data_IF_261613164948
#
_entry.id   IF_261613164948
#
_cell.length_a   1.000
_cell.length_b   1.000
_cell.length_c   1.000
_cell.angle_alpha   90.00
_cell.angle_beta   90.00
_cell.angle_gamma   90.00
#
_symmetry.space_group_name_H-M   'P 1'
#
loop_
_entity.id
_entity.type
_entity.pdbx_description
1 polymer ?
#
# COMPACT_ATOMS: atom_id res chain seq x y z
N UNK A 1 -2.24 34.38 -24.04
CA UNK A 1 -1.41 34.13 -25.34
C UNK A 1 -0.21 33.12 -25.50
N UNK A 2 1.03 33.29 -24.55
CA UNK A 2 2.18 32.34 -24.66
C UNK A 2 1.54 30.69 -24.38
N UNK A 3 0.87 30.37 -23.23
CA UNK A 3 -0.07 29.11 -23.16
C UNK A 3 -0.69 28.72 -24.27
N UNK A 4 -1.07 29.15 -25.55
CA UNK A 4 -1.49 28.83 -26.64
C UNK A 4 -0.30 28.18 -28.00
N UNK A 5 0.51 29.16 -27.74
CA UNK A 5 1.98 29.23 -28.83
C UNK A 5 2.10 27.49 -27.85
N UNK A 6 2.75 27.67 -27.01
CA UNK A 6 3.27 26.52 -26.44
C UNK A 6 2.38 24.84 -26.45
N UNK A 7 1.12 24.79 -26.36
CA UNK A 7 0.12 23.66 -26.53
C UNK A 7 0.29 23.11 -28.15
N UNK A 8 0.24 24.99 -29.04
CA UNK A 8 0.14 24.31 -30.33
C UNK A 8 1.70 23.90 -30.70
N UNK A 9 2.81 23.75 -30.00
CA UNK A 9 4.38 23.05 -30.42
C UNK A 9 4.31 22.31 -30.00
N UNK A 10 3.47 21.52 -28.97
CA UNK A 10 3.50 20.39 -28.80
C UNK A 10 2.72 19.57 -28.82
N UNK A 11 1.66 19.79 -29.02
CA UNK A 11 0.48 19.19 -30.08
C UNK A 11 1.10 18.76 -31.59
N UNK A 12 2.01 19.35 -32.09
CA UNK A 12 2.82 18.61 -32.90
C UNK A 12 3.76 17.51 -33.05
N UNK A 13 3.59 17.27 -31.43
CA UNK A 13 5.01 16.55 -31.61
C UNK A 13 4.37 14.92 -30.63
N UNK A 14 3.03 15.80 -29.90
CA UNK A 14 2.15 14.23 -28.70
C UNK A 14 1.43 13.61 -29.67
N UNK A 15 1.23 12.32 -29.70
CA UNK A 15 -0.01 11.53 -30.18
C UNK A 15 -0.76 11.04 -28.62
N UNK A 16 -1.73 11.64 -28.64
CA UNK A 16 -2.74 11.30 -27.17
C UNK A 16 -4.11 10.74 -27.78
N UNK A 17 -4.27 9.54 -27.83
CA UNK A 17 -4.79 8.59 -28.30
C UNK A 17 -5.62 7.88 -26.35
N UNK A 18 -7.07 8.21 -26.64
CA UNK A 18 -7.94 7.95 -25.60
C UNK A 18 -8.42 6.09 -25.59
N UNK A 19 -8.44 5.64 -24.92
CA UNK A 19 -8.73 4.21 -24.51
C UNK A 19 -10.26 4.05 -25.12
N UNK A 20 -11.29 5.12 -25.21
CA UNK A 20 -12.28 5.12 -25.93
C UNK A 20 -12.35 4.41 -27.85
N UNK A 21 -11.62 4.52 -28.06
CA UNK A 21 -11.12 3.77 -29.46
C UNK A 21 -11.22 2.63 -29.57
N UNK A 22 -10.25 2.28 -28.32
CA UNK A 22 -10.45 0.70 -28.43
C UNK A 22 -11.35 -0.14 -27.69
N UNK A 23 -12.53 0.74 -27.12
CA UNK A 23 -13.69 0.04 -26.55
C UNK A 23 -15.15 -0.34 -27.47
N UNK A 24 -14.54 -0.11 -28.65
CA UNK A 24 -15.66 0.02 -29.84
C UNK A 24 -15.12 -1.60 -30.41
N UNK A 25 -14.11 -1.95 -30.06
CA UNK A 25 -13.51 -3.69 -30.96
C UNK A 25 -12.39 -4.48 -30.02
N UNK A 26 -12.36 -4.03 -28.18
CA UNK A 26 -12.10 -4.66 -26.83
C UNK A 26 -13.52 -5.07 -26.77
N UNK A 27 -13.67 -6.70 -25.60
CA UNK A 27 -14.49 -7.22 -24.75
C UNK A 27 -14.83 -5.68 -23.60
N UNK A 28 -16.09 -5.67 -23.04
CA UNK A 28 -16.10 -4.55 -22.29
C UNK A 28 -15.28 -4.68 -21.13
N UNK A 29 -14.52 -3.15 -20.69
CA UNK A 29 -13.85 -3.44 -19.68
C UNK A 29 -14.04 -2.89 -18.52
N UNK A 30 -14.64 -3.82 -16.97
CA UNK A 30 -14.85 -3.27 -15.73
C UNK A 30 -13.79 -3.42 -14.73
N UNK A 31 -13.94 -2.08 -14.83
CA UNK A 31 -13.14 -1.69 -13.07
C UNK A 31 -13.71 -1.28 -12.15
N UNK A 32 -12.92 -2.12 -10.94
CA UNK A 32 -13.80 -2.18 -9.58
C UNK A 32 -12.18 -1.84 -8.42
N UNK A 33 -13.07 -0.64 -7.49
CA UNK A 33 -12.02 -0.11 -6.43
C UNK A 33 -12.89 -0.97 -5.36
N UNK A 34 -12.26 -1.97 -4.75
CA UNK A 34 -12.53 -2.36 -3.40
C UNK A 34 -12.00 -1.96 -2.65
N UNK A 35 -12.83 -1.29 -1.67
CA UNK A 35 -12.10 -0.42 -0.36
C UNK A 35 -12.31 -1.61 0.96
N UNK A 36 -10.93 -1.63 1.53
CA UNK A 36 -10.89 -3.01 2.49
C UNK A 36 -10.67 -1.92 3.62
N UNK A 37 -11.22 -3.15 4.66
CA UNK A 37 -10.99 -2.38 5.78
C UNK A 37 -9.60 -3.13 6.85
N UNK A 38 -8.53 -2.39 7.83
CA UNK A 38 -7.40 -3.04 8.14
C UNK A 38 -7.64 -4.28 9.05
N UNK A 39 -7.00 -5.19 9.36
CA UNK A 39 -7.32 -5.76 10.39
C UNK A 39 -6.86 -5.30 11.82
N UNK A 40 -7.72 -6.15 12.85
CA UNK A 40 -7.76 -5.94 13.79
C UNK A 40 -6.05 -5.26 14.55
N UNK A 41 -5.44 -6.43 14.11
CA UNK A 41 -3.57 -6.23 14.36
C UNK A 41 -2.67 -5.36 13.80
N UNK A 42 -3.28 -5.54 12.09
CA UNK A 42 -3.04 -3.83 11.19
C UNK A 42 -3.72 -2.71 12.01
N UNK A 43 -4.57 -2.79 12.46
CA UNK A 43 -5.30 -1.68 12.63
C UNK A 43 -4.40 -1.02 14.28
N UNK A 44 -4.61 -2.02 15.29
CA UNK A 44 -3.54 -1.30 16.28
C UNK A 44 -1.82 -1.55 15.91
N UNK A 45 -1.13 -1.84 14.89
CA UNK A 45 -0.12 -1.61 14.45
C UNK A 45 0.03 -0.22 14.08
N UNK A 46 -0.70 0.30 13.21
CA UNK A 46 -1.13 1.78 12.76
C UNK A 46 -1.11 2.56 13.77
N UNK A 47 -2.33 2.55 14.63
CA UNK A 47 -2.55 3.29 15.69
C UNK A 47 -1.06 3.63 16.31
N UNK A 48 -0.29 2.96 16.21
CA UNK A 48 0.58 2.62 17.28
C UNK A 48 1.90 3.48 16.64
N UNK A 49 1.97 3.17 15.74
CA UNK A 49 2.91 4.33 14.86
C UNK A 49 2.57 5.37 14.74
N UNK A 50 0.90 5.77 14.28
CA UNK A 50 1.04 7.00 13.97
C UNK A 50 0.79 7.76 15.59
N UNK A 51 1.08 7.15 16.90
CA UNK A 51 0.88 7.67 18.32
C UNK A 51 2.24 7.78 18.67
N UNK A 52 3.60 7.28 17.84
CA UNK A 52 4.93 7.51 18.13
C UNK A 52 5.36 8.93 18.32
N UNK A 53 6.25 9.34 19.11
CA UNK A 53 6.74 10.31 19.13
C UNK A 53 7.92 10.84 18.16
N UNK A 54 8.11 9.70 17.49
CA UNK A 54 8.72 9.87 16.48
C UNK A 54 7.71 10.34 14.89
N UNK A 55 7.30 9.63 15.05
CA UNK A 55 5.93 10.16 14.27
C UNK A 55 5.64 11.56 14.35
N UNK A 56 4.86 11.59 15.68
CA UNK A 56 4.97 12.95 15.63
C UNK A 56 5.23 14.35 15.37
N UNK A 57 6.74 14.08 15.87
CA UNK A 57 7.71 14.73 15.24
C UNK A 57 7.94 15.35 14.07
N UNK A 58 7.64 13.97 12.94
CA UNK A 58 7.78 14.34 11.61
C UNK A 58 6.76 14.64 11.31
N UNK A 59 5.30 14.69 11.76
CA UNK A 59 4.64 15.58 11.60
C UNK A 59 4.39 17.20 11.75
N UNK A 60 5.14 17.48 13.34
CA UNK A 60 4.99 18.52 13.77
C UNK A 60 6.30 19.48 13.12
N UNK A 61 7.13 19.16 12.05
CA UNK A 61 7.75 19.99 11.48
C UNK A 61 8.50 20.69 11.96
N UNK A 62 9.94 19.99 12.72
CA UNK A 62 11.09 20.53 12.79
C UNK A 62 12.14 20.97 11.56
N UNK A 63 11.19 22.12 10.87
CA UNK A 63 12.47 22.95 10.12
C UNK A 63 10.85 24.22 9.25
N UNK A 64 11.06 25.33 9.80
CA UNK A 64 10.67 26.17 8.75
C UNK A 64 11.28 26.03 7.29
N UNK A 65 10.38 26.06 6.34
CA UNK A 65 10.48 25.84 5.03
C UNK A 65 10.28 24.49 4.36
N UNK A 66 9.24 23.77 4.26
CA UNK A 66 9.20 23.51 3.03
C UNK A 66 9.34 22.33 2.61
N UNK A 67 10.20 21.24 3.25
CA UNK A 67 11.42 19.83 2.94
C UNK A 67 10.06 18.94 3.89
N UNK A 68 9.70 17.99 3.03
CA UNK A 68 9.34 16.70 3.62
C UNK A 68 10.75 16.21 3.91
N UNK A 69 10.52 16.00 5.59
CA UNK A 69 11.99 15.38 6.28
C UNK A 69 12.15 13.64 5.53
N UNK A 70 13.32 13.14 5.30
CA UNK A 70 13.52 12.10 4.77
C UNK A 70 12.74 11.06 5.71
N UNK A 71 12.69 11.65 6.83
CA UNK A 71 11.67 10.51 7.87
C UNK A 71 10.26 10.53 7.49
N UNK A 72 9.52 11.63 6.94
CA UNK A 72 7.90 11.47 6.58
C UNK A 72 7.93 10.19 5.94
N UNK A 73 8.85 10.33 4.69
CA UNK A 73 8.45 9.67 3.62
C UNK A 73 8.62 8.05 4.31
N UNK A 74 9.87 7.45 4.89
CA UNK A 74 10.40 6.58 5.43
C UNK A 74 8.68 5.95 6.42
N UNK A 75 8.33 7.26 6.78
CA UNK A 75 7.46 6.62 7.59
C UNK A 75 5.80 6.35 6.94
N UNK A 76 5.95 7.01 5.73
CA UNK A 76 4.40 6.85 4.99
C UNK A 76 5.16 5.29 4.01
N UNK A 77 6.22 5.12 3.98
CA UNK A 77 6.50 3.73 3.17
C UNK A 77 6.23 2.34 4.40
N UNK A 78 6.41 3.11 5.48
CA UNK A 78 6.17 2.34 6.65
C UNK A 78 4.51 1.82 6.74
N UNK A 79 4.04 2.88 6.72
CA UNK A 79 2.42 2.28 6.63
C UNK A 79 2.00 1.58 5.02
N UNK A 80 2.45 2.40 4.49
CA UNK A 80 2.03 1.27 2.89
C UNK A 80 2.27 -0.35 2.97
N UNK A 81 3.70 -0.44 3.83
CA UNK A 81 4.16 -2.33 3.91
C UNK A 81 3.23 -2.19 4.67
N UNK A 82 2.88 -1.98 6.33
CA UNK A 82 1.52 -2.33 7.19
C UNK A 82 0.21 -2.72 6.51
N UNK A 83 0.05 -1.87 5.69
CA UNK A 83 -1.51 -2.10 5.06
C UNK A 83 -1.32 -2.97 3.63
N UNK A 84 -0.40 -3.59 3.34
CA UNK A 84 -0.50 -4.26 2.47
C UNK A 84 -0.16 -6.06 3.57
N UNK A 85 1.02 -5.48 4.49
CA UNK A 85 1.23 -7.11 5.07
C UNK A 85 1.89 -6.59 6.07
N UNK A 86 2.06 -7.29 7.48
CA UNK A 86 2.41 -6.80 8.89
C UNK A 86 3.77 -7.44 8.99
N UNK A 87 3.75 -8.56 7.99
CA UNK A 87 5.63 -9.25 8.03
C UNK A 87 6.19 -8.03 7.35
N UNK A 88 5.89 -7.20 6.39
CA UNK A 88 6.87 -6.32 5.47
C UNK A 88 7.34 -5.21 6.61
N UNK A 89 6.77 -5.04 7.81
CA UNK A 89 7.69 -4.11 8.70
C UNK A 89 8.20 -5.10 9.92
N UNK A 90 8.01 -6.01 9.86
CA UNK A 90 9.21 -7.25 11.06
C UNK A 90 10.21 -6.70 11.74
N UNK A 91 11.29 -6.57 10.49
CA UNK A 91 12.35 -6.34 10.52
C UNK A 91 12.31 -4.60 11.81
N UNK A 92 11.77 -4.21 11.13
CA UNK A 92 11.70 -3.01 11.95
C UNK A 92 10.84 -2.67 13.52
N UNK A 93 9.62 -3.93 13.40
CA UNK A 93 8.87 -4.14 14.90
C UNK A 93 10.55 -4.59 15.75
N UNK A 94 11.10 -6.14 14.91
CA UNK A 94 12.18 -6.24 15.79
C UNK A 94 13.12 -5.35 16.47
N UNK A 95 13.13 -4.61 15.70
CA UNK A 95 14.49 -3.54 15.98
C UNK A 95 13.95 -2.32 16.54
N UNK A 96 12.95 -2.16 16.76
CA UNK A 96 12.36 -1.31 17.92
C UNK A 96 12.55 0.19 17.18
N UNK A 97 12.36 -0.03 15.77
CA UNK A 97 12.89 1.62 14.98
C UNK A 97 11.92 2.13 14.41
N UNK A 98 11.75 3.50 13.90
CA UNK A 98 10.92 4.51 13.13
C UNK A 98 9.37 4.32 13.78
N UNK A 99 9.51 4.23 15.15
CA UNK A 99 8.22 4.35 15.86
C UNK A 99 7.30 2.76 16.00
N UNK A 100 8.23 1.65 15.92
CA UNK A 100 7.70 0.30 16.30
C UNK A 100 8.35 -0.07 17.90
N UNK A 101 8.16 0.67 18.48
CA UNK A 101 8.46 0.33 20.27
C UNK A 101 7.92 -0.25 20.91
N UNK A 102 6.79 -0.19 21.03
CA UNK A 102 5.40 -0.88 21.61
C UNK A 102 4.76 -1.82 20.64
N UNK A 103 5.53 -2.15 19.13
CA UNK A 103 4.64 -2.83 18.45
C UNK A 103 4.37 -4.59 18.72
N UNK A 104 5.67 -4.88 19.35
CA UNK A 104 6.31 -6.19 19.77
C UNK A 104 4.98 -6.69 20.91
N UNK A 105 4.79 -6.15 21.45
CA UNK A 105 4.24 -6.94 22.66
C UNK A 105 2.26 -7.05 21.81
N UNK A 106 2.30 -6.61 20.70
CA UNK A 106 0.75 -6.41 19.64
C UNK A 106 0.78 -7.93 19.34
N UNK A 107 1.86 -8.42 18.45
CA UNK A 107 2.15 -9.63 17.70
C UNK A 107 1.53 -10.92 18.47
N UNK A 108 0.73 -11.36 17.34
CA UNK A 108 0.64 -12.77 18.48
C UNK A 108 1.74 -14.08 18.69
N UNK A 109 1.27 -14.70 19.22
CA UNK A 109 2.52 -15.93 19.90
C UNK A 109 2.88 -16.50 19.00
N UNK A 110 3.83 -16.85 18.36
CA UNK A 110 4.48 -17.11 17.12
C UNK A 110 4.64 -16.51 16.27
N UNK A 111 4.45 -15.80 15.74
CA UNK A 111 4.13 -14.82 14.66
C UNK A 111 6.15 -14.23 14.42
N UNK A 112 6.74 -14.14 15.26
CA UNK A 112 7.81 -13.63 14.82
C UNK A 112 8.77 -14.95 14.13
N UNK A 113 8.37 -16.16 14.61
CA UNK A 113 8.68 -17.59 14.21
C UNK A 113 8.36 -18.21 13.14
N UNK A 114 6.94 -17.61 12.64
CA UNK A 114 6.50 -17.86 12.01
C UNK A 114 7.54 -17.14 10.16
N UNK A 115 7.40 -15.54 10.73
CA UNK A 115 8.63 -14.61 9.80
C UNK A 115 9.53 -15.77 9.85
N UNK A 116 10.09 -16.01 10.48
CA UNK A 116 11.69 -16.61 10.37
C UNK A 116 12.07 -17.81 9.67
N UNK A 117 10.47 -18.30 9.81
CA UNK A 117 10.41 -19.93 8.58
C UNK A 117 10.05 -18.98 7.43
N UNK A 118 9.63 -18.34 6.77
CA UNK A 118 8.75 -17.57 5.77
C UNK A 118 7.44 -17.91 5.82
N UNK A 119 6.84 -18.36 6.67
CA UNK A 119 5.54 -18.92 6.68
C UNK A 119 4.57 -17.36 6.75
N UNK A 120 3.86 -17.55 5.38
CA UNK A 120 3.08 -16.52 5.35
C UNK A 120 1.68 -16.24 6.02
N UNK A 121 1.56 -16.05 6.88
CA UNK A 121 0.10 -15.78 7.46
C UNK A 121 -1.36 -14.59 6.83
N UNK A 122 -1.62 -15.40 6.17
CA UNK A 122 -2.72 -14.53 4.79
C UNK A 122 -3.71 -13.56 6.03
N UNK A 123 -4.33 -14.46 6.77
CA UNK A 123 -5.27 -14.08 7.95
C UNK A 123 -4.98 -12.83 8.89
N UNK A 124 -3.85 -12.74 8.55
CA UNK A 124 -2.72 -11.30 9.25
C UNK A 124 -3.14 -9.87 8.46
N UNK A 125 -3.58 -10.22 7.15
CA UNK A 125 -3.84 -9.13 5.82
C UNK A 125 -5.19 -9.32 5.70
N UNK A 126 -6.32 -8.42 5.68
CA UNK A 126 -7.03 -8.23 5.44
C UNK A 126 -7.16 -7.80 3.78
N UNK A 127 -6.30 -7.20 2.94
CA UNK A 127 -5.72 -7.14 2.07
C UNK A 127 -5.82 -8.69 1.34
N UNK A 128 -4.98 -9.32 1.33
CA UNK A 128 -4.16 -10.80 1.29
C UNK A 128 -5.43 -11.80 1.49
N UNK A 129 -6.39 -12.03 2.38
CA UNK A 129 -7.57 -12.48 2.51
C UNK A 129 -8.92 -12.23 1.64
N UNK A 130 -8.81 -11.12 1.28
CA UNK A 130 -10.02 -10.61 -0.06
C UNK A 130 -9.31 -11.18 -1.24
N UNK A 131 -7.92 -11.11 -1.53
CA UNK A 131 -7.55 -11.40 -2.37
C UNK A 131 -7.21 -12.73 -2.79
N UNK A 132 -7.44 -13.52 -1.36
CA UNK A 132 -7.17 -15.35 -1.26
C UNK A 132 -8.92 -15.46 -1.90
N UNK A 133 -9.47 -15.00 -1.26
CA UNK A 133 -11.13 -15.51 -1.38
C UNK A 133 -11.57 -15.14 -3.29
N UNK A 134 -10.86 -14.28 -3.47
CA UNK A 134 -11.09 -13.43 -5.04
C UNK A 134 -10.38 -14.79 -6.04
N UNK A 135 -9.27 -14.72 -5.53
CA UNK A 135 -8.54 -16.20 -6.45
C UNK A 135 -8.88 -17.65 -6.20
N UNK A 136 -9.11 -17.54 -5.14
CA UNK A 136 -10.52 -18.88 -5.22
C UNK A 136 -12.11 -18.77 -5.80
N UNK A 137 -12.92 -18.14 -5.77
CA UNK A 137 -14.00 -17.47 -6.40
C UNK A 137 -13.53 -17.93 -7.81
N UNK A 138 -12.49 -17.48 -8.51
CA UNK A 138 -12.14 -17.49 -10.20
C UNK A 138 -11.62 -18.93 -10.19
N UNK A 139 -11.10 -19.37 -9.73
CA UNK A 139 -10.94 -20.50 -9.71
C UNK A 139 -11.53 -21.60 -9.64
N UNK A 140 -12.75 -21.57 -9.20
CA UNK A 140 -13.40 -22.42 -8.65
C UNK A 140 -14.91 -22.37 -9.65
N UNK A 141 -15.17 -20.77 -10.06
CA UNK A 141 -16.47 -21.01 -11.06
C UNK A 141 -16.07 -20.06 -11.95
N UNK A 142 -14.88 -19.69 -12.91
CA UNK A 142 -14.34 -19.57 -14.05
C UNK A 142 -12.92 -20.13 -14.81
N UNK A 143 -12.39 -20.43 -15.73
CA UNK A 143 -11.17 -20.66 -16.05
C UNK A 143 -10.07 -19.15 -16.40
N UNK A 144 -10.67 -18.06 -15.77
CA UNK A 144 -10.09 -16.79 -16.30
C UNK A 144 -8.60 -17.07 -15.56
N UNK A 145 -7.64 -16.27 -16.27
CA UNK A 145 -6.10 -16.26 -15.54
C UNK A 145 -5.97 -14.48 -15.19
N UNK A 146 -5.56 -14.83 -13.91
CA UNK A 146 -5.46 -13.80 -12.90
C UNK A 146 -3.95 -13.25 -12.88
N UNK A 147 -3.20 -11.64 -13.25
CA UNK A 147 -2.61 -10.90 -13.51
C UNK A 147 -2.81 -10.18 -11.79
N UNK A 148 -1.22 -10.80 -11.17
CA UNK A 148 -1.10 -9.85 -9.93
C UNK A 148 -0.35 -8.45 -10.55
N UNK A 149 0.03 -7.27 -9.73
CA UNK A 149 0.63 -6.33 -9.76
C UNK A 149 1.02 -5.89 -8.36
#
# INVERSE_FOLDING_TARGET
>A
ERLQQLIGLVNRCLIRRTSALLSQYLPLKTEQVVCIKLSSLQADLYRNLINSESFKRTLKGTSSEGKVSLSALSSITSLKKLCNHPDLVMDKIKSQTDGFESARSLLPQGYEQAHSRQTLMVELSTKLMVLDCMLAVVKTTTTDKVVLV
#
